data_IF_601894730477
#
_entry.id   IF_601894730477
#
_cell.length_a   1.000
_cell.length_b   1.000
_cell.length_c   1.000
_cell.angle_alpha   90.00
_cell.angle_beta   90.00
_cell.angle_gamma   90.00
#
_symmetry.space_group_name_H-M   'P 1'
#
loop_
_entity.id
_entity.type
_entity.pdbx_description
1 polymer ?
#
# COMPACT_ATOMS: atom_id res chain seq x y z
N UNK A 1 -9.57 35.05 -4.35
CA UNK A 1 -10.92 35.15 -4.00
C UNK A 1 -11.10 34.92 -2.42
N UNK A 2 -10.43 34.41 -1.52
CA UNK A 2 -10.87 35.52 -0.11
C UNK A 2 -10.71 37.07 -0.11
N UNK A 3 -9.83 37.21 -0.77
CA UNK A 3 -9.55 38.36 0.23
C UNK A 3 -10.51 39.58 -1.38
N UNK A 4 -10.75 39.25 -2.35
CA UNK A 4 -11.98 40.13 -3.00
C UNK A 4 -13.51 39.90 -2.20
N UNK A 5 -13.88 38.36 -1.72
CA UNK A 5 -15.04 38.13 -1.32
C UNK A 5 -15.21 38.53 0.35
N UNK A 6 -14.34 38.57 1.08
CA UNK A 6 -14.34 38.11 2.74
C UNK A 6 -13.29 38.85 3.19
N UNK A 7 -12.65 40.71 2.79
CA UNK A 7 -11.99 41.21 3.11
C UNK A 7 -11.53 40.72 4.71
N UNK A 8 -12.63 40.94 5.52
CA UNK A 8 -12.17 40.66 7.27
C UNK A 8 -12.08 39.09 7.54
N UNK A 9 -11.97 37.84 6.58
CA UNK A 9 -11.86 36.55 7.29
C UNK A 9 -10.59 36.44 6.73
N UNK A 10 -9.25 37.53 5.88
CA UNK A 10 -7.97 37.08 4.92
C UNK A 10 -7.44 36.66 6.08
N UNK A 11 -7.38 37.45 7.48
CA UNK A 11 -6.31 36.20 8.48
C UNK A 11 -6.46 35.79 8.98
N UNK A 12 -7.96 35.15 8.89
CA UNK A 12 -8.34 33.76 9.07
C UNK A 12 -7.42 32.35 8.59
N UNK A 13 -8.02 32.94 7.44
CA UNK A 13 -7.09 31.51 6.20
C UNK A 13 -5.70 31.80 5.73
N UNK A 14 -5.11 31.56 6.83
CA UNK A 14 -3.48 31.58 6.21
C UNK A 14 -3.29 30.42 5.98
N UNK A 15 -1.97 29.88 4.86
CA UNK A 15 -1.49 28.46 4.73
C UNK A 15 -1.34 27.53 5.67
N UNK A 16 -0.86 28.08 6.95
CA UNK A 16 -0.67 27.19 8.21
C UNK A 16 -1.85 27.11 8.71
N UNK A 17 -2.74 27.57 8.71
CA UNK A 17 -4.63 27.01 9.30
C UNK A 17 -4.58 26.34 8.35
N UNK A 18 -4.49 26.24 7.04
CA UNK A 18 -5.02 25.24 5.89
C UNK A 18 -4.38 23.67 6.05
N UNK A 19 -3.45 24.41 6.51
CA UNK A 19 -2.74 23.28 6.62
C UNK A 19 -2.86 22.29 7.74
N UNK A 20 -2.91 22.81 8.63
CA UNK A 20 -3.38 22.29 10.17
C UNK A 20 -4.57 22.00 9.88
N UNK A 21 -5.79 22.48 9.21
CA UNK A 21 -7.09 22.28 8.63
C UNK A 21 -7.15 20.36 8.36
N UNK A 22 -6.27 20.69 7.16
CA UNK A 22 -6.02 19.82 6.12
C UNK A 22 -5.50 18.59 6.95
N UNK A 23 -4.57 18.54 7.80
CA UNK A 23 -4.18 17.62 8.53
C UNK A 23 -4.79 16.96 9.35
N UNK A 24 -5.89 17.80 10.38
CA UNK A 24 -6.55 17.50 11.32
C UNK A 24 -7.49 16.20 10.57
N UNK A 25 -8.35 16.71 9.08
CA UNK A 25 -8.97 15.93 8.88
C UNK A 25 -8.61 14.66 8.30
N UNK A 26 -7.44 14.83 7.51
CA UNK A 26 -6.80 13.68 6.74
C UNK A 26 -6.60 12.79 8.11
N UNK A 27 -5.97 12.89 9.09
CA UNK A 27 -5.25 12.31 9.67
C UNK A 27 -6.67 11.31 10.90
N UNK A 28 -7.99 12.35 10.83
CA UNK A 28 -8.72 11.96 12.44
C UNK A 28 -9.83 11.82 11.92
N UNK A 29 -10.50 11.59 10.23
CA UNK A 29 -11.44 11.62 9.38
C UNK A 29 -12.48 9.77 9.97
N UNK A 30 -13.04 9.85 9.85
CA UNK A 30 -13.64 8.32 9.71
C UNK A 30 -14.67 8.25 8.29
N UNK A 31 -14.57 7.18 7.65
CA UNK A 31 -16.10 6.81 6.71
C UNK A 31 -17.08 6.54 6.96
N UNK A 32 -18.21 7.12 7.12
CA UNK A 32 -19.16 7.01 7.11
C UNK A 32 -20.24 6.52 5.88
N UNK A 33 -20.66 4.80 5.59
CA UNK A 33 -21.13 4.29 4.67
C UNK A 33 -22.26 5.42 4.64
N UNK A 34 -22.49 6.25 4.13
CA UNK A 34 -23.70 6.88 4.12
C UNK A 34 -24.48 7.07 2.23
N UNK A 35 -25.83 6.52 2.07
CA UNK A 35 -26.27 7.23 0.87
C UNK A 35 -25.51 8.69 0.26
N UNK A 36 -24.99 8.05 -1.30
CA UNK A 36 -24.70 9.18 -2.34
C UNK A 36 -25.50 10.43 -2.04
N UNK A 37 -25.17 11.81 -1.74
CA UNK A 37 -24.99 13.03 -1.45
C UNK A 37 -25.66 13.45 -3.06
N UNK A 38 -26.59 13.89 -3.37
CA UNK A 38 -27.26 14.52 -5.04
C UNK A 38 -26.76 15.62 -5.72
N UNK A 39 -26.09 16.43 -4.47
CA UNK A 39 -25.46 17.42 -4.90
C UNK A 39 -23.21 17.28 -5.44
N UNK A 40 -23.33 16.10 -4.94
CA UNK A 40 -21.56 16.01 -4.47
C UNK A 40 -21.51 14.86 -5.60
N UNK A 41 -20.49 14.97 -6.47
CA UNK A 41 -20.20 13.56 -7.62
C UNK A 41 -19.01 13.09 -7.07
N UNK A 42 -18.64 13.35 -5.53
CA UNK A 42 -17.88 12.05 -4.93
C UNK A 42 -18.65 10.42 -5.11
N UNK A 43 -17.24 9.74 -5.25
CA UNK A 43 -17.86 8.38 -4.78
C UNK A 43 -18.25 7.84 -3.77
N UNK A 44 -19.53 7.22 -3.68
CA UNK A 44 -20.04 7.07 -2.78
C UNK A 44 -19.37 6.35 -1.62
N UNK A 45 -18.28 5.60 -1.80
CA UNK A 45 -17.36 5.32 -0.42
C UNK A 45 -16.43 6.34 0.06
N UNK A 46 -15.87 7.90 -0.72
CA UNK A 46 -15.57 8.55 -0.07
C UNK A 46 -16.48 9.78 0.22
N UNK A 47 -17.55 9.75 0.12
CA UNK A 47 -18.75 10.82 -0.17
C UNK A 47 -18.99 11.65 1.27
N UNK A 48 -18.62 10.75 2.55
CA UNK A 48 -19.11 10.96 3.82
C UNK A 48 -17.53 10.52 4.82
N UNK A 49 -17.28 11.54 5.02
CA UNK A 49 -16.24 11.13 6.40
C UNK A 49 -17.24 12.75 7.31
N UNK A 50 -16.25 12.11 8.88
CA UNK A 50 -17.00 12.79 9.86
C UNK A 50 -15.61 12.77 10.69
N UNK A 51 -15.23 13.78 11.44
CA UNK A 51 -14.44 14.07 12.78
C UNK A 51 -15.28 13.17 13.67
N UNK A 52 -15.09 12.00 14.49
CA UNK A 52 -15.49 11.57 16.15
C UNK A 52 -14.73 11.80 16.91
N UNK A 53 -15.16 12.97 17.74
CA UNK A 53 -14.50 13.12 19.32
C UNK A 53 -14.60 11.49 19.84
N UNK A 54 -13.54 11.54 20.55
CA UNK A 54 -13.13 10.17 21.80
C UNK A 54 -12.87 9.42 20.83
N UNK A 55 -13.39 8.90 19.55
CA UNK A 55 -12.99 7.74 18.94
C UNK A 55 -11.62 8.22 18.38
N UNK A 56 -11.32 9.46 17.75
CA UNK A 56 -10.32 9.86 16.97
C UNK A 56 -9.28 10.05 18.26
N UNK A 57 -8.77 9.59 19.06
CA UNK A 57 -8.12 9.06 20.58
C UNK A 57 -7.53 7.99 20.28
N UNK A 58 -8.17 6.95 19.93
CA UNK A 58 -7.47 5.58 20.00
C UNK A 58 -6.75 5.47 18.92
N UNK A 59 -5.28 4.83 18.92
CA UNK A 59 -4.41 4.55 17.81
C UNK A 59 -4.23 3.71 17.20
N UNK A 60 -3.31 3.57 16.34
CA UNK A 60 -3.29 2.41 15.07
C UNK A 60 -2.19 1.33 15.83
N UNK A 61 -2.97 -0.01 15.48
CA UNK A 61 -1.93 -1.22 15.38
C UNK A 61 -2.19 -1.72 14.33
N UNK A 62 -1.39 -2.66 13.56
CA UNK A 62 -1.24 -3.36 12.60
C UNK A 62 -2.41 -4.53 12.97
N UNK A 63 -2.30 -5.25 13.85
CA UNK A 63 -3.00 -6.38 14.22
C UNK A 63 -4.42 -6.25 14.75
N UNK A 64 -4.60 -5.50 15.13
CA UNK A 64 -6.02 -4.89 15.87
C UNK A 64 -7.27 -5.50 15.52
N UNK A 65 -8.34 -6.19 16.01
CA UNK A 65 -9.20 -6.81 15.49
C UNK A 65 -10.55 -6.04 15.84
N UNK A 66 -11.31 -5.64 15.12
CA UNK A 66 -12.34 -4.32 15.46
C UNK A 66 -13.50 -4.07 14.32
N UNK A 67 -14.69 -4.32 14.99
CA UNK A 67 -15.52 -3.98 14.13
C UNK A 67 -16.35 -2.40 13.95
N UNK A 68 -16.52 -2.07 12.87
CA UNK A 68 -16.88 -0.39 13.40
C UNK A 68 -18.12 -0.09 12.04
N UNK A 69 -19.17 0.49 12.90
CA UNK A 69 -20.67 0.08 12.25
C UNK A 69 -21.11 1.73 12.56
N UNK A 70 -22.25 1.73 11.56
CA UNK A 70 -22.96 3.11 12.67
C UNK A 70 -24.38 2.21 12.83
N UNK A 71 -24.35 2.08 14.21
CA UNK A 71 -25.63 1.06 14.70
C UNK A 71 -26.76 2.66 14.36
N UNK A 72 -27.83 1.74 13.68
CA UNK A 72 -29.05 2.80 13.10
C UNK A 72 -30.17 2.68 14.30
N UNK A 73 -30.06 2.36 15.35
CA UNK A 73 -31.45 2.15 16.70
C UNK A 73 -30.71 2.94 17.59
N UNK A 74 -29.46 3.24 17.72
CA UNK A 74 -28.92 4.03 19.06
C UNK A 74 -28.72 5.29 18.02
N UNK A 75 -28.42 5.58 17.13
CA UNK A 75 -27.91 6.56 15.92
C UNK A 75 -26.47 6.51 16.73
N UNK A 76 -25.84 5.86 16.80
CA UNK A 76 -24.08 5.99 16.71
C UNK A 76 -23.48 5.53 16.01
N UNK A 77 -21.93 6.01 15.98
CA UNK A 77 -21.11 5.19 15.47
C UNK A 77 -20.51 4.16 16.50
N UNK A 78 -20.56 2.45 16.11
CA UNK A 78 -19.93 1.90 17.35
C UNK A 78 -18.61 1.05 17.25
N UNK A 79 -17.73 1.25 17.65
CA UNK A 79 -16.39 0.68 17.13
C UNK A 79 -16.30 -0.38 18.47
N UNK A 80 -16.54 -2.35 18.04
CA UNK A 80 -16.28 -3.53 19.19
C UNK A 80 -14.72 -3.80 18.48
N UNK A 81 -14.67 -4.24 19.52
CA UNK A 81 -13.00 -4.80 19.88
C UNK A 81 -13.46 -6.37 19.63
N UNK A 82 -12.68 -6.98 19.02
CA UNK A 82 -12.40 -8.54 19.56
C UNK A 82 -11.23 -8.98 20.29
N UNK A 83 -10.18 -7.77 20.59
CA UNK A 83 -9.26 -7.93 21.60
C UNK A 83 -9.68 -8.45 22.63
N UNK A 84 -8.48 -8.99 23.68
CA UNK A 84 -8.55 -8.22 25.46
C UNK A 84 -8.18 -7.54 25.49
N UNK A 85 -8.25 -6.69 26.86
CA UNK A 85 -7.84 -5.27 27.22
C UNK A 85 -7.86 -5.89 29.08
N UNK A 86 -6.56 -5.07 29.51
CA UNK A 86 -6.07 -5.60 31.20
C UNK A 86 -6.59 -3.73 31.46
N UNK A 87 -7.06 -3.86 32.46
CA UNK A 87 -6.90 -2.21 33.36
C UNK A 87 -5.54 -1.69 33.34
N UNK A 88 -6.04 -0.49 32.54
CA UNK A 88 -4.80 0.42 32.18
C UNK A 88 -3.92 0.05 30.80
N UNK A 89 -4.82 -0.92 30.50
CA UNK A 89 -3.69 -1.00 28.86
C UNK A 89 -4.26 -0.01 28.01
N UNK A 90 -3.68 0.07 26.71
CA UNK A 90 -4.10 1.22 25.76
C UNK A 90 -4.86 0.47 24.73
N UNK A 91 -5.60 0.67 24.70
CA UNK A 91 -7.16 0.30 23.70
C UNK A 91 -6.42 0.77 22.30
N UNK A 92 -6.18 0.05 21.38
CA UNK A 92 -5.94 0.13 19.77
C UNK A 92 -7.08 -0.46 18.87
N UNK A 93 -7.06 0.53 17.31
CA UNK A 93 -7.79 -0.23 16.71
C UNK A 93 -7.04 -0.07 15.41
N UNK A 94 -7.24 -0.31 14.05
CA UNK A 94 -6.64 -0.63 13.36
C UNK A 94 -8.00 0.51 12.39
N UNK A 95 -6.47 1.07 11.82
CA UNK A 95 -6.79 2.19 10.84
C UNK A 95 -7.36 1.96 9.22
N UNK A 96 -6.99 0.56 9.28
CA UNK A 96 -6.77 0.10 7.82
C UNK A 96 -5.34 -1.08 7.57
N UNK A 97 -5.24 -1.71 6.83
CA UNK A 97 -4.21 -2.95 6.20
C UNK A 97 -3.42 -2.24 5.45
N UNK A 98 -2.61 -1.05 6.11
CA UNK A 98 -1.77 0.35 5.24
C UNK A 98 -0.26 -0.05 5.45
N UNK A 99 0.77 0.28 4.75
CA UNK A 99 1.81 0.06 4.81
C UNK A 99 2.52 1.18 5.90
N UNK A 100 3.35 1.36 5.92
CA UNK A 100 4.14 2.72 6.48
C UNK A 100 4.17 3.65 5.64
N UNK A 101 4.46 3.45 4.21
CA UNK A 101 4.52 4.85 3.17
C UNK A 101 3.14 5.40 3.41
N UNK A 102 2.02 4.93 3.50
CA UNK A 102 0.94 5.27 3.64
C UNK A 102 0.56 5.84 4.55
N UNK A 103 0.87 5.62 6.38
CA UNK A 103 0.78 5.81 7.08
C UNK A 103 1.56 7.29 7.94
N UNK A 104 2.29 7.22 7.17
CA UNK A 104 3.36 8.22 7.06
C UNK A 104 2.56 9.49 6.45
N UNK A 105 2.16 9.04 5.20
CA UNK A 105 1.32 10.19 4.87
C UNK A 105 0.21 11.10 5.25
N UNK A 106 -0.13 10.05 5.34
CA UNK A 106 -1.71 10.17 5.77
C UNK A 106 -2.12 10.11 7.01
N UNK A 107 -1.25 9.47 8.26
CA UNK A 107 -1.30 9.79 9.77
C UNK A 107 0.23 10.42 9.92
N UNK A 108 0.99 10.11 9.68
CA UNK A 108 2.11 11.39 10.27
C UNK A 108 2.89 10.31 10.84
N UNK A 109 2.78 9.03 10.97
CA UNK A 109 3.68 7.91 11.51
C UNK A 109 4.23 6.62 10.64
N UNK A 110 5.03 5.84 11.42
CA UNK A 110 5.10 4.56 10.80
C UNK A 110 5.19 4.03 12.10
N UNK A 111 5.46 2.20 11.64
CA UNK A 111 5.25 1.22 12.94
C UNK A 111 6.84 0.86 12.74
N UNK A 112 7.19 0.19 13.55
CA UNK A 112 8.55 -0.27 14.09
C UNK A 112 8.37 -1.44 13.10
N UNK A 113 7.62 -2.28 12.94
CA UNK A 113 6.83 -3.57 12.67
C UNK A 113 5.88 -3.39 11.80
N UNK A 114 5.15 -3.48 11.18
CA UNK A 114 4.21 -3.51 10.20
C UNK A 114 3.71 -4.77 9.47
N UNK A 115 2.89 -5.55 9.79
CA UNK A 115 2.89 -6.57 8.96
C UNK A 115 2.21 -6.41 7.61
N UNK A 116 1.49 -5.45 7.12
CA UNK A 116 1.24 -4.78 5.77
C UNK A 116 2.01 -4.17 5.10
N UNK A 117 3.00 -4.30 5.59
CA UNK A 117 4.53 -3.71 4.21
C UNK A 117 4.91 -4.33 3.44
N UNK A 118 4.97 -3.85 2.53
CA UNK A 118 4.80 -4.18 1.00
C UNK A 118 6.03 -3.42 0.25
N UNK A 119 6.68 -3.40 -0.84
CA UNK A 119 7.23 -3.30 -1.74
C UNK A 119 7.03 -3.24 -3.31
N UNK A 120 6.22 -2.47 -3.95
CA UNK A 120 5.60 -2.21 -5.26
C UNK A 120 6.48 -2.35 -6.31
N UNK A 121 6.16 -3.11 -7.24
CA UNK A 121 6.71 -2.95 -8.74
C UNK A 121 5.71 -2.57 -9.72
N UNK A 122 6.82 -1.73 -10.61
CA UNK A 122 5.74 -1.24 -12.12
C UNK A 122 5.99 -2.25 -13.16
N UNK A 123 4.72 -2.15 -14.24
CA UNK A 123 5.15 -3.30 -15.12
C UNK A 123 6.40 -2.49 -15.82
N UNK A 124 6.81 -1.84 -15.82
CA UNK A 124 7.68 -1.28 -16.97
C UNK A 124 8.74 -2.03 -15.95
N UNK A 125 9.47 -1.80 -14.99
CA UNK A 125 10.33 -2.66 -13.72
C UNK A 125 10.08 -3.83 -14.33
N UNK A 126 8.97 -4.31 -14.23
CA UNK A 126 9.18 -5.98 -15.01
C UNK A 126 9.86 -6.37 -16.25
N UNK A 127 9.28 -5.08 -16.84
CA UNK A 127 9.79 -5.53 -18.80
C UNK A 127 11.03 -5.00 -18.52
N UNK A 128 11.76 -4.21 -18.22
CA UNK A 128 13.06 -3.89 -18.16
C UNK A 128 14.11 -5.08 -17.45
N UNK A 129 13.66 -5.98 -16.77
CA UNK A 129 14.12 -7.45 -15.94
C UNK A 129 13.92 -8.45 -17.50
N UNK A 130 13.19 -8.26 -17.89
CA UNK A 130 13.10 -9.68 -19.06
C UNK A 130 14.46 -9.99 -19.85
N UNK A 131 14.53 -11.30 -20.17
CA UNK A 131 15.57 -11.33 -20.79
C UNK A 131 15.17 -10.67 -22.31
N UNK A 132 16.51 -10.43 -22.94
CA UNK A 132 15.99 -9.98 -24.60
C UNK A 132 15.24 -10.94 -25.43
N UNK A 133 15.32 -12.00 -25.21
CA UNK A 133 13.92 -13.11 -26.09
C UNK A 133 13.19 -13.08 -25.55
N UNK A 134 12.31 -12.26 -24.51
CA UNK A 134 11.20 -12.04 -24.31
C UNK A 134 10.34 -11.08 -25.19
N UNK A 135 9.80 -11.83 -26.38
CA UNK A 135 8.63 -11.12 -27.14
C UNK A 135 7.57 -10.79 -26.72
N UNK A 136 7.15 -10.57 -27.87
CA UNK A 136 5.49 -10.10 -27.68
C UNK A 136 5.15 -9.35 -26.09
N UNK A 137 5.98 -8.48 -26.08
CA UNK A 137 5.75 -7.73 -24.39
C UNK A 137 4.62 -6.71 -24.66
N UNK A 138 4.54 -6.14 -25.61
CA UNK A 138 3.26 -5.33 -25.49
C UNK A 138 1.31 -6.25 -25.57
N UNK A 139 1.53 -7.48 -26.08
CA UNK A 139 0.33 -8.62 -25.71
C UNK A 139 0.09 -8.88 -24.24
N UNK A 140 1.49 -9.29 -23.94
CA UNK A 140 1.75 -9.55 -22.34
C UNK A 140 1.49 -8.13 -21.22
N UNK A 141 1.45 -7.37 -21.77
CA UNK A 141 1.38 -5.84 -20.62
C UNK A 141 -0.39 -5.86 -20.93
N UNK A 142 -0.71 -5.91 -21.89
CA UNK A 142 -2.53 -6.03 -22.30
C UNK A 142 -3.01 -7.23 -21.44
N UNK A 143 -2.96 -8.11 -21.57
CA UNK A 143 -2.84 -9.47 -20.58
C UNK A 143 -3.08 -9.16 -18.99
N UNK A 144 -1.83 -8.33 -18.48
CA UNK A 144 -1.73 -8.06 -17.37
C UNK A 144 -2.94 -6.95 -17.17
N UNK A 145 -3.62 -6.14 -18.04
CA UNK A 145 -4.67 -5.35 -17.90
C UNK A 145 -5.83 -6.00 -17.47
N UNK A 146 -5.87 -7.01 -18.69
CA UNK A 146 -6.92 -7.42 -19.20
C UNK A 146 -7.41 -8.67 -17.20
N UNK A 147 -6.29 -8.91 -16.99
CA UNK A 147 -6.89 -9.60 -15.52
C UNK A 147 -6.52 -8.56 -14.91
N UNK A 148 -6.53 -7.33 -14.42
CA UNK A 148 -6.36 -6.46 -13.59
C UNK A 148 -5.02 -6.58 -12.14
N UNK A 149 -3.82 -7.55 -12.77
CA UNK A 149 -2.77 -7.93 -12.25
C UNK A 149 -1.70 -6.65 -12.12
N UNK A 150 -1.77 -5.32 -12.65
CA UNK A 150 -1.34 -4.66 -12.25
C UNK A 150 -1.55 -3.53 -10.81
N UNK A 151 -2.77 -4.18 -10.45
CA UNK A 151 -2.98 -3.15 -8.99
C UNK A 151 -2.22 -3.86 -7.88
N UNK A 152 -2.15 -5.26 -7.61
CA UNK A 152 -1.23 -5.53 -6.67
C UNK A 152 0.58 -6.46 -7.13
N UNK A 153 0.84 -5.94 -7.74
CA UNK A 153 2.67 -6.22 -8.03
C UNK A 153 3.47 -5.89 -7.00
N UNK A 154 3.12 -6.35 -5.74
CA UNK A 154 4.44 -6.44 -4.56
C UNK A 154 4.57 -7.39 -4.09
N UNK A 155 5.82 -7.68 -3.34
CA UNK A 155 6.36 -8.31 -2.39
C UNK A 155 6.36 -8.14 -0.71
N UNK A 156 6.25 -9.23 -0.06
CA UNK A 156 6.33 -8.26 1.22
C UNK A 156 7.73 -9.72 1.97
N UNK A 157 7.56 -9.19 3.53
CA UNK A 157 8.28 -10.20 4.02
C UNK A 157 7.84 -11.50 4.13
N UNK A 158 6.86 -12.14 3.86
CA UNK A 158 6.58 -13.22 3.25
C UNK A 158 6.65 -13.98 1.80
N UNK A 159 7.11 -13.44 0.85
CA UNK A 159 7.88 -13.67 -0.29
C UNK A 159 6.56 -12.31 -1.52
N UNK A 160 7.11 -13.16 -2.86
CA UNK A 160 6.08 -12.14 -3.99
C UNK A 160 4.33 -12.17 -3.78
N UNK A 161 3.36 -11.40 -4.00
CA UNK A 161 2.15 -11.63 -4.15
C UNK A 161 1.97 -12.77 -5.20
N UNK A 162 0.67 -12.95 -5.34
CA UNK A 162 0.28 -14.08 -6.05
C UNK A 162 0.22 -13.00 -7.45
N UNK A 163 -0.27 -11.82 -7.42
CA UNK A 163 -0.30 -11.29 -8.63
C UNK A 163 1.02 -11.19 -9.03
N UNK A 164 2.07 -10.64 -8.67
CA UNK A 164 3.45 -10.71 -8.94
C UNK A 164 4.36 -11.85 -9.84
N UNK A 165 3.76 -12.92 -8.74
CA UNK A 165 4.52 -14.52 -9.55
C UNK A 165 3.62 -14.40 -10.67
N UNK A 166 2.23 -14.39 -10.97
CA UNK A 166 1.37 -14.84 -12.27
C UNK A 166 1.98 -13.65 -13.43
N UNK A 167 2.34 -12.65 -13.25
CA UNK A 167 2.46 -11.42 -14.17
C UNK A 167 3.83 -12.18 -14.76
N UNK A 168 4.90 -12.55 -13.39
CA UNK A 168 6.46 -12.91 -13.71
C UNK A 168 6.36 -13.75 -14.88
N UNK A 169 5.36 -15.09 -14.73
CA UNK A 169 5.09 -16.37 -15.16
C UNK A 169 4.53 -16.15 -16.79
N UNK A 170 3.36 -14.74 -16.97
CA UNK A 170 2.40 -14.29 -18.04
C UNK A 170 4.01 -13.89 -18.88
N UNK A 171 4.93 -13.09 -18.53
CA UNK A 171 6.15 -12.50 -19.20
C UNK A 171 7.29 -13.38 -19.82
N UNK A 172 7.34 -14.62 -18.89
CA UNK A 172 7.93 -15.67 -19.29
C UNK A 172 7.38 -16.48 -20.31
N UNK A 173 5.92 -16.61 -20.42
CA UNK A 173 5.57 -17.92 -21.38
C UNK A 173 5.61 -17.60 -22.88
N UNK A 174 6.23 -18.76 -23.47
CA UNK A 174 6.57 -18.70 -24.81
C UNK A 174 4.64 -18.36 -25.66
N UNK A 175 5.21 -17.96 -26.82
CA UNK A 175 4.03 -17.29 -27.73
C UNK A 175 3.34 -18.49 -27.92
N UNK A 176 3.71 -19.71 -28.31
CA UNK A 176 2.81 -20.84 -28.55
C UNK A 176 1.90 -21.05 -27.22
N UNK A 177 2.26 -20.73 -25.91
CA UNK A 177 1.82 -20.96 -25.09
C UNK A 177 0.44 -19.58 -24.28
N UNK A 178 0.88 -19.09 -24.84
CA UNK A 178 0.30 -17.54 -24.40
C UNK A 178 -1.42 -17.60 -24.14
N UNK A 179 -1.64 -18.51 -25.54
CA UNK A 179 -3.14 -18.39 -25.38
C UNK A 179 -3.88 -18.84 -24.19
N UNK A 180 -2.96 -20.16 -23.33
CA UNK A 180 -3.56 -20.65 -22.18
C UNK A 180 -3.35 -19.51 -21.29
N UNK A 181 -2.72 -18.19 -21.06
CA UNK A 181 -2.79 -17.29 -19.80
C UNK A 181 -3.59 -17.37 -18.56
N UNK A 182 -4.72 -17.76 -19.38
CA UNK A 182 -5.97 -17.64 -18.23
C UNK A 182 -5.95 -18.89 -17.23
N UNK A 183 -5.08 -19.92 -17.90
CA UNK A 183 -4.74 -21.11 -16.79
C UNK A 183 -4.07 -20.90 -15.44
N UNK A 184 -3.13 -19.86 -15.93
CA UNK A 184 -2.29 -19.61 -14.95
C UNK A 184 -2.99 -18.45 -13.87
N UNK A 185 -4.43 -17.84 -14.40
CA UNK A 185 -4.87 -17.44 -13.17
C UNK A 185 -5.81 -18.00 -12.16
N UNK A 186 -5.70 -19.46 -12.74
CA UNK A 186 -6.39 -20.57 -12.08
C UNK A 186 -5.28 -21.52 -11.03
N UNK A 187 -4.23 -21.05 -10.97
CA UNK A 187 -2.70 -21.50 -9.94
C UNK A 187 -2.11 -22.80 -11.20
N UNK A 188 -2.97 -23.05 -12.16
CA UNK A 188 -2.06 -23.97 -12.75
C UNK A 188 -0.71 -23.92 -13.53
N UNK A 189 0.07 -24.59 -12.88
CA UNK A 189 1.14 -24.84 -13.49
C UNK A 189 1.51 -25.20 -15.14
N UNK A 190 2.26 -24.58 -16.09
CA UNK A 190 2.23 -24.82 -16.97
C UNK A 190 3.66 -25.29 -17.77
N UNK A 191 4.14 -25.52 -16.70
CA UNK A 191 5.61 -26.25 -16.99
C UNK A 191 6.55 -25.66 -16.05
N UNK A 192 7.53 -26.97 -15.42
CA UNK A 192 8.31 -26.59 -14.37
C UNK A 192 9.76 -25.61 -15.18
N UNK A 193 9.57 -25.92 -16.45
CA UNK A 193 10.77 -24.49 -17.43
C UNK A 193 10.03 -23.29 -17.04
N UNK A 194 8.92 -22.77 -17.06
CA UNK A 194 8.23 -21.78 -16.83
C UNK A 194 8.18 -21.07 -15.19
N UNK A 195 7.82 -21.79 -14.25
CA UNK A 195 8.31 -22.05 -12.75
C UNK A 195 9.83 -21.61 -12.94
N UNK A 196 10.70 -22.21 -13.24
CA UNK A 196 12.10 -21.98 -13.18
C UNK A 196 12.29 -20.78 -13.92
N UNK A 197 12.10 -20.32 -14.83
CA UNK A 197 12.83 -19.13 -15.37
C UNK A 197 11.76 -18.04 -15.33
N UNK A 198 10.79 -17.85 -14.56
CA UNK A 198 9.79 -17.36 -13.82
C UNK A 198 10.71 -16.53 -12.16
N UNK A 199 11.35 -17.80 -11.47
CA UNK A 199 11.54 -17.53 -10.68
C UNK A 199 13.41 -16.67 -10.72
N UNK A 200 13.82 -17.33 -11.55
CA UNK A 200 15.51 -16.54 -11.99
C UNK A 200 15.13 -15.19 -12.29
N UNK A 201 14.04 -14.66 -13.18
CA UNK A 201 13.83 -13.03 -13.28
C UNK A 201 13.02 -12.89 -12.38
N UNK A 202 12.67 -13.73 -11.25
CA UNK A 202 11.96 -12.65 -9.92
C UNK A 202 13.68 -12.32 -9.16
N UNK A 203 14.27 -13.19 -9.38
CA UNK A 203 15.56 -13.09 -8.66
C UNK A 203 16.03 -11.89 -9.05
N UNK A 204 16.43 -11.88 -10.13
CA UNK A 204 17.26 -10.84 -10.37
C UNK A 204 16.50 -9.23 -10.56
N UNK A 205 15.55 -9.44 -10.63
CA UNK A 205 14.21 -8.37 -10.38
C UNK A 205 14.44 -7.40 -8.89
N UNK A 206 14.58 -8.67 -8.05
CA UNK A 206 14.47 -8.28 -6.23
C UNK A 206 16.00 -7.84 -6.09
N UNK A 207 17.14 -8.50 -6.66
CA UNK A 207 18.32 -7.92 -6.85
C UNK A 207 18.49 -7.00 -6.79
N UNK A 208 17.98 -6.55 -8.64
CA UNK A 208 18.29 -4.99 -8.28
C UNK A 208 17.61 -3.86 -7.77
N UNK A 209 16.16 -4.43 -7.39
CA UNK A 209 15.76 -3.36 -6.78
C UNK A 209 16.09 -3.29 -5.22
N UNK A 210 16.59 -4.46 -4.66
CA UNK A 210 17.43 -4.51 -2.94
C UNK A 210 18.46 -3.61 -2.98
N UNK A 211 19.61 -3.33 -4.82
CA UNK A 211 20.72 -2.81 -4.74
C UNK A 211 20.70 -0.98 -4.70
N UNK A 212 18.79 -1.00 -5.43
CA UNK A 212 18.37 0.39 -5.24
C UNK A 212 18.25 0.70 -3.77
N UNK A 213 17.06 0.36 -3.25
CA UNK A 213 16.80 -0.03 -1.63
C UNK A 213 18.06 0.55 -1.20
N UNK A 214 19.00 -0.54 -1.17
CA UNK A 214 20.32 0.17 -0.24
C UNK A 214 21.16 1.38 -0.30
N UNK A 215 21.09 1.66 -1.38
CA UNK A 215 21.89 2.55 -2.33
C UNK A 215 21.01 3.79 -1.35
N UNK A 216 19.22 3.83 -1.07
CA UNK A 216 18.46 5.14 -0.99
C UNK A 216 19.16 5.24 0.55
N UNK A 217 18.58 3.85 0.84
CA UNK A 217 19.12 3.37 2.82
C UNK A 217 20.23 4.61 2.94
N UNK A 218 21.60 4.55 2.72
CA UNK A 218 22.80 5.06 2.69
C UNK A 218 22.70 6.26 2.32
N UNK A 219 21.49 6.94 1.35
CA UNK A 219 21.45 8.00 0.95
C UNK A 219 20.93 8.83 2.14
N UNK A 220 19.67 8.04 2.63
CA UNK A 220 18.64 8.44 3.68
C UNK A 220 19.93 8.91 4.78
N UNK A 221 20.40 7.48 5.79
CA UNK A 221 22.03 7.86 6.42
C UNK A 221 22.04 8.93 6.50
N UNK A 222 22.98 9.71 5.51
CA UNK A 222 24.23 10.20 5.28
C UNK A 222 23.42 11.83 5.02
N UNK A 223 22.07 11.89 5.38
CA UNK A 223 21.41 13.02 5.38
C UNK A 223 21.46 13.74 6.62
N UNK A 224 21.32 15.39 6.71
CA UNK A 224 21.50 15.42 8.35
C UNK A 224 20.15 15.77 9.45
N UNK A 225 20.21 14.80 10.41
CA UNK A 225 18.84 14.98 11.04
C UNK A 225 17.92 15.98 11.41
N UNK A 226 16.86 15.65 10.82
CA UNK A 226 15.89 16.48 10.81
C UNK A 226 14.32 16.08 11.45
N UNK A 227 13.36 16.75 11.76
CA UNK A 227 12.32 16.59 12.87
C UNK A 227 11.50 15.38 12.42
N UNK A 228 11.36 14.86 11.12
CA UNK A 228 11.40 13.68 10.48
C UNK A 228 12.30 12.27 9.88
N UNK A 229 13.79 12.56 10.73
CA UNK A 229 14.42 11.85 10.09
C UNK A 229 14.26 10.12 10.29
N UNK A 230 14.11 9.90 11.30
CA UNK A 230 13.75 9.04 11.97
C UNK A 230 12.79 7.63 11.08
N UNK A 231 11.99 8.52 10.77
CA UNK A 231 10.35 7.95 9.85
C UNK A 231 11.08 7.65 8.54
N UNK A 232 11.61 8.30 7.90
CA UNK A 232 12.39 8.30 6.66
C UNK A 232 13.05 7.48 6.76
N UNK A 233 14.00 6.75 7.51
CA UNK A 233 14.87 5.71 7.77
C UNK A 233 14.36 4.63 8.04
N UNK A 234 13.62 4.49 8.34
CA UNK A 234 12.32 3.55 8.90
C UNK A 234 11.48 3.02 7.98
N UNK A 235 11.14 4.43 6.68
CA UNK A 235 10.91 3.28 5.35
C UNK A 235 11.91 2.55 4.43
N UNK A 236 13.24 3.64 4.25
CA UNK A 236 14.01 3.07 3.65
C UNK A 236 14.70 1.55 4.07
N UNK A 237 14.67 1.40 5.33
CA UNK A 237 14.99 0.40 5.96
C UNK A 237 14.00 -1.21 6.23
N UNK A 238 12.41 -0.22 5.36
CA UNK A 238 10.78 -1.60 5.56
C UNK A 238 11.75 -2.11 3.72
N UNK A 239 11.69 -0.94 2.88
CA UNK A 239 12.22 -1.70 1.39
C UNK A 239 13.32 -2.64 1.64
N UNK A 240 14.52 -2.31 2.45
CA UNK A 240 15.79 -3.41 2.44
C UNK A 240 15.59 -5.08 2.97
N UNK A 241 14.68 -4.49 4.21
CA UNK A 241 13.92 -5.86 4.64
C UNK A 241 12.96 -6.77 3.72
N UNK A 242 11.78 -6.21 3.31
CA UNK A 242 11.15 -6.76 2.26
C UNK A 242 11.64 -7.23 1.69
N UNK A 243 12.59 -6.51 0.09
CA UNK A 243 13.16 -7.37 -0.99
C UNK A 243 14.16 -8.30 -0.28
N UNK A 244 14.98 -8.29 1.17
CA UNK A 244 16.21 -9.42 1.46
C UNK A 244 15.25 -10.44 1.78
N UNK A 245 14.15 -10.38 2.49
CA UNK A 245 13.69 -11.40 3.16
C UNK A 245 12.83 -12.43 1.61
N UNK A 246 12.32 -11.41 0.64
CA UNK A 246 11.64 -11.96 -0.61
C UNK A 246 12.70 -12.90 -1.22
N UNK A 247 13.76 -12.15 -1.43
CA UNK A 247 15.10 -12.66 -2.33
C UNK A 247 15.31 -14.30 -1.62
N UNK A 248 15.42 -14.49 -0.06
CA UNK A 248 15.86 -15.61 0.17
C UNK A 248 14.29 -16.32 0.11
N UNK A 249 12.96 -16.64 -0.16
CA UNK A 249 12.11 -17.05 -0.03
C UNK A 249 12.16 -17.59 -1.83
N UNK A 250 12.56 -16.77 -2.75
CA UNK A 250 12.73 -17.44 -4.08
C UNK A 250 13.92 -18.31 -4.09
N UNK A 251 14.81 -17.98 -3.26
CA UNK A 251 15.97 -19.11 -3.39
C UNK A 251 15.49 -20.24 -2.58
N UNK A 252 15.09 -20.21 -1.93
CA UNK A 252 14.11 -21.32 -0.93
C UNK A 252 13.26 -22.37 -1.77
N UNK A 253 12.69 -22.23 -3.08
CA UNK A 253 11.53 -22.38 -3.41
C UNK A 253 12.46 -23.48 -4.71
#
# INVERSE_FOLDING_TARGET
FVEESAPGLCHCFTAERVRWAWATVDTRSVYLCTEPHPALALDPEESNVALAPFLDLLNHTDTAQVTAEVNLKSQSYEITTGDGFKKYDQVFISYGAYNNTKLLINYGFVLPQNVHNTYAFTVDKLVSCMPASCGHIERKRSILGEANLQRNLVCSVDGMSWSLSTALKIFVLPWELLFKWKLLLQGASLGDDIDTESDKVAAVMVEEALSEANRHLHAVKGQSQVTHHTLLLRLAQDDVDILTATLAHIRSS
#
